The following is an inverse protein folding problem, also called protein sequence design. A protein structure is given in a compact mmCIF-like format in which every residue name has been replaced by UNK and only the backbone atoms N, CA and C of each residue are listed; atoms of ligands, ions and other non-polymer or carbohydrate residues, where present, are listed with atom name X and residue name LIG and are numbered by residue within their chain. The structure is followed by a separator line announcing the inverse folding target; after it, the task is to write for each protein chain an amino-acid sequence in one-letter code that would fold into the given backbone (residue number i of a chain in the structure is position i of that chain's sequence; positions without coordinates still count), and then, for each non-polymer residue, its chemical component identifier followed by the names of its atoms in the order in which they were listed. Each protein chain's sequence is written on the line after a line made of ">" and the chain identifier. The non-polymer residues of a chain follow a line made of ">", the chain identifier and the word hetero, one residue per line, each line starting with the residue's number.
data_IF_508328065228
#
_entry.id   IF_508328065228
#
_cell.length_a   1.000
_cell.length_b   1.000
_cell.length_c   1.000
_cell.angle_alpha   90.00
_cell.angle_beta   90.00
_cell.angle_gamma   90.00
#
_symmetry.space_group_name_H-M   'P 1'
#
loop_
_entity.id
_entity.type
_entity.pdbx_description
1 polymer ?
#
# COMPACT_ATOMS: atom_id res chain seq x y z
N UNK A 1 -20.63 -0.45 8.90
CA UNK A 1 -20.29 -0.62 7.16
C UNK A 1 -18.90 0.02 6.62
N UNK A 2 -18.14 0.38 7.28
CA UNK A 2 -17.14 1.24 6.83
C UNK A 2 -15.45 0.57 7.34
N UNK A 3 -15.52 -0.43 7.89
CA UNK A 3 -14.18 -1.03 7.92
C UNK A 3 -13.80 -1.92 6.99
N UNK A 4 -14.52 -2.14 5.72
CA UNK A 4 -14.38 -2.66 4.85
C UNK A 4 -13.08 -1.72 3.87
N UNK A 5 -12.76 -0.37 4.02
CA UNK A 5 -12.56 0.76 3.09
C UNK A 5 -11.59 0.62 3.44
N UNK A 6 -11.05 0.30 4.90
CA UNK A 6 -9.69 0.73 5.66
C UNK A 6 -9.12 -0.76 6.28
N UNK A 7 -9.43 -1.59 5.96
CA UNK A 7 -9.06 -3.03 6.87
C UNK A 7 -8.19 -3.78 5.54
N UNK A 8 -7.20 -4.69 5.90
CA UNK A 8 -6.83 -5.62 4.85
C UNK A 8 -7.95 -6.26 4.39
N UNK A 9 -7.83 -6.89 3.19
CA UNK A 9 -9.09 -7.55 2.94
C UNK A 9 -8.76 -9.37 3.48
N UNK A 10 -9.17 -10.08 3.46
CA UNK A 10 -8.77 -11.30 3.65
C UNK A 10 -7.73 -12.00 3.29
N UNK A 11 -8.55 -11.89 1.87
CA UNK A 11 -7.63 -12.66 0.83
C UNK A 11 -6.48 -11.95 0.47
N UNK A 12 -6.11 -10.80 1.10
CA UNK A 12 -4.90 -10.25 0.65
C UNK A 12 -3.45 -10.86 0.79
N UNK A 13 -3.64 -11.90 1.80
CA UNK A 13 -2.55 -12.60 2.43
C UNK A 13 -1.56 -11.87 3.61
N UNK A 14 -2.25 -10.85 4.17
CA UNK A 14 -1.88 -9.78 5.02
C UNK A 14 -1.72 -10.64 6.54
N UNK A 15 -0.59 -10.66 7.35
CA UNK A 15 -0.51 -11.16 8.67
C UNK A 15 0.06 -10.30 9.35
N UNK A 16 -1.24 -9.80 10.43
CA UNK A 16 -1.35 -8.70 11.20
C UNK A 16 -0.07 -8.02 12.07
N UNK A 17 0.94 -9.29 12.11
CA UNK A 17 2.34 -8.81 12.39
C UNK A 17 3.52 -8.64 11.53
N UNK A 18 3.25 -8.48 9.94
CA UNK A 18 4.05 -8.32 9.01
C UNK A 18 4.76 -6.67 8.61
N UNK A 19 5.82 -6.68 8.73
CA UNK A 19 5.92 -4.95 8.65
C UNK A 19 6.42 -5.00 7.46
N UNK A 20 6.18 -4.48 6.80
CA UNK A 20 6.18 -3.66 5.12
C UNK A 20 6.53 -3.01 4.84
N UNK A 21 7.63 -2.43 5.82
CA UNK A 21 8.39 -0.92 5.32
C UNK A 21 9.45 -1.56 4.77
N UNK A 22 10.13 -0.57 3.37
CA UNK A 22 10.83 -0.71 2.36
C UNK A 22 10.05 -2.33 1.32
N UNK A 23 8.85 -2.83 1.43
CA UNK A 23 8.56 -3.43 0.21
C UNK A 23 8.26 -2.49 -0.53
N UNK A 24 8.19 -2.80 -2.02
CA UNK A 24 8.05 -2.64 -3.14
C UNK A 24 6.23 -2.40 -3.63
N UNK A 25 5.53 -1.14 -4.09
CA UNK A 25 4.05 -1.12 -4.40
C UNK A 25 4.60 -1.35 -5.76
N UNK A 26 3.45 -2.24 -6.17
CA UNK A 26 3.22 -2.20 -7.57
C UNK A 26 1.98 -2.01 -7.90
N UNK A 27 1.74 -0.87 -8.83
CA UNK A 27 0.28 -0.51 -9.03
C UNK A 27 -0.24 -1.86 -10.52
N UNK A 28 -1.50 -1.24 -10.96
CA UNK A 28 -1.50 -1.96 -12.45
C UNK A 28 -0.94 -1.74 -13.38
N UNK A 29 -0.49 -0.46 -13.51
CA UNK A 29 0.52 -0.21 -14.60
C UNK A 29 2.35 0.01 -14.34
N UNK A 30 2.61 -0.39 -13.25
CA UNK A 30 3.95 -0.99 -13.09
C UNK A 30 4.39 -0.21 -11.85
N UNK A 31 5.46 -0.27 -11.16
CA UNK A 31 5.99 -0.06 -10.30
C UNK A 31 6.09 1.81 -9.62
N UNK A 32 5.69 1.88 -8.18
CA UNK A 32 5.39 3.27 -8.12
C UNK A 32 6.27 3.80 -6.96
N UNK A 33 6.49 2.91 -6.00
CA UNK A 33 7.76 2.93 -5.04
C UNK A 33 7.84 1.79 -3.94
N UNK A 34 8.30 2.21 -2.82
CA UNK A 34 8.46 1.65 -1.70
C UNK A 34 7.77 2.00 -0.20
N UNK A 35 7.06 1.12 0.90
CA UNK A 35 6.59 1.89 1.58
C UNK A 35 7.50 2.34 2.49
N UNK A 36 7.29 3.40 3.37
CA UNK A 36 7.95 4.30 3.99
C UNK A 36 8.18 4.08 5.51
N UNK A 37 6.69 4.01 6.08
CA UNK A 37 5.91 3.92 6.67
C UNK A 37 4.62 2.44 6.80
N UNK A 38 4.26 2.25 7.64
CA UNK A 38 3.48 1.03 7.92
C UNK A 38 2.15 1.17 9.27
N UNK A 39 1.06 1.23 9.26
CA UNK A 39 0.58 1.79 10.29
C UNK A 39 -0.76 0.77 10.32
N UNK A 40 -0.34 0.02 10.89
CA UNK A 40 -1.81 -1.06 11.53
C UNK A 40 -2.85 -0.52 12.40
N UNK A 41 -2.75 0.47 13.37
CA UNK A 41 -3.73 0.82 14.60
C UNK A 41 -4.97 0.88 14.08
N UNK A 42 -5.91 0.25 15.14
CA UNK A 42 -7.77 0.66 14.91
C UNK A 42 -8.23 1.43 14.42
N UNK A 43 -8.92 0.93 13.20
CA UNK A 43 -10.08 1.87 12.50
C UNK A 43 -9.26 1.70 10.85
N UNK A 44 -8.25 1.84 10.19
CA UNK A 44 -7.75 1.75 9.35
C UNK A 44 -6.42 1.18 9.08
N UNK A 45 -5.66 0.18 8.02
CA UNK A 45 -4.62 0.38 7.90
C UNK A 45 -4.22 1.21 6.59
N UNK A 46 -3.75 1.83 6.91
CA UNK A 46 -2.66 2.43 5.82
C UNK A 46 -1.30 2.15 5.46
N UNK A 47 -1.00 2.44 4.09
CA UNK A 47 0.24 2.30 3.34
C UNK A 47 1.08 3.59 3.45
N UNK A 48 1.97 4.10 3.67
CA UNK A 48 2.59 5.49 3.79
C UNK A 48 3.70 4.78 2.70
N UNK A 49 3.44 5.34 1.25
CA UNK A 49 4.28 4.83 -0.03
C UNK A 49 4.96 6.47 -0.36
N UNK A 50 6.53 6.29 0.06
CA UNK A 50 7.50 6.86 -0.88
C UNK A 50 7.27 6.45 -2.47
N UNK A 51 7.23 7.06 -3.42
CA UNK A 51 7.37 7.30 -4.43
C UNK A 51 9.06 7.90 -5.15
N UNK A 52 9.41 8.32 -4.72
CA UNK A 52 11.22 9.32 -5.18
C UNK A 52 10.88 10.43 -5.90
N UNK A 53 12.14 10.67 -6.42
CA UNK A 53 12.33 11.81 -6.98
C UNK A 53 11.57 12.47 -7.99
N UNK A 54 10.76 11.59 -8.23
CA UNK A 54 9.73 11.89 -9.59
C UNK A 54 8.62 12.69 -8.79
N UNK A 55 7.99 13.24 -7.75
CA UNK A 55 7.73 14.57 -6.77
C UNK A 55 8.01 14.17 -5.76
N UNK A 56 9.19 15.10 -5.77
CA UNK A 56 9.41 15.61 -4.89
C UNK A 56 8.91 15.65 -3.15
N UNK A 57 9.32 15.19 -2.67
CA UNK A 57 8.60 14.45 -1.10
C UNK A 57 7.42 14.21 -0.72
N UNK A 58 6.77 14.00 -1.63
CA UNK A 58 5.29 13.52 -0.89
C UNK A 58 5.25 12.00 -0.80
N UNK A 59 4.93 11.90 0.35
CA UNK A 59 4.27 10.25 1.07
C UNK A 59 3.01 10.60 0.48
N UNK A 60 2.60 9.59 -0.29
CA UNK A 60 0.78 9.06 -0.53
C UNK A 60 0.39 8.20 0.49
N UNK A 61 -0.73 8.58 1.30
CA UNK A 61 -1.62 7.31 2.05
C UNK A 61 -2.32 6.35 1.25
N UNK A 62 -2.01 5.65 1.25
CA UNK A 62 -2.77 4.39 0.21
C UNK A 62 -3.57 3.37 1.54
N UNK A 63 -5.49 3.43 1.32
CA UNK A 63 -5.91 2.86 2.06
C UNK A 63 -5.63 1.63 1.70
N UNK A 64 -5.64 0.28 2.86
CA UNK A 64 -4.98 -0.98 2.74
C UNK A 64 -6.49 -1.56 2.29
N UNK A 65 -7.11 -1.14 1.62
CA UNK A 65 -8.73 -1.93 1.05
C UNK A 65 -8.22 -1.71 -0.65
N UNK A 66 -7.26 -0.97 -1.32
CA UNK A 66 -5.99 -0.98 -2.22
C UNK A 66 -5.51 -2.18 -2.58
N UNK A 67 -4.93 -2.94 -1.22
CA UNK A 67 -3.95 -3.93 -1.30
C UNK A 67 -5.05 -4.86 -2.31
N UNK A 68 -4.58 -5.46 -3.25
CA UNK A 68 -4.88 -6.91 -4.09
C UNK A 68 -4.11 -7.84 -3.30
N UNK A 69 -2.95 -7.37 -3.09
CA UNK A 69 -1.93 -8.99 -2.59
C UNK A 69 -0.40 -8.90 -2.20
N UNK A 70 -0.25 -9.25 -0.95
CA UNK A 70 1.13 -9.22 -0.72
C UNK A 70 2.03 -10.70 -1.29
N UNK A 71 3.26 -10.16 -1.72
CA UNK A 71 3.92 -11.10 -1.53
C UNK A 71 5.22 -10.75 -1.20
N UNK A 72 5.02 -11.82 0.08
CA UNK A 72 6.61 -11.73 1.45
C UNK A 72 7.78 -12.20 0.76
N UNK A 73 7.51 -13.49 0.05
CA UNK A 73 8.65 -13.72 -0.92
C UNK A 73 9.82 -12.68 -2.09
N UNK A 74 8.84 -12.01 -2.26
CA UNK A 74 9.55 -10.87 -3.17
C UNK A 74 9.73 -9.86 -2.58
N UNK A 75 9.24 -9.54 -1.56
CA UNK A 75 8.83 -8.35 -0.72
C UNK A 75 8.35 -7.21 -1.37
N UNK A 76 7.05 -7.42 -2.12
CA UNK A 76 6.29 -6.55 -2.89
C UNK A 76 4.66 -6.43 -2.51
N UNK A 77 3.97 -5.66 -2.85
CA UNK A 77 2.62 -5.42 -2.16
C UNK A 77 1.99 -4.98 -3.71
N UNK A 78 0.67 -5.11 -3.77
CA UNK A 78 0.13 -4.86 -5.05
C UNK A 78 -1.11 -4.30 -5.08
N UNK A 79 -1.30 -3.43 -5.77
CA UNK A 79 -2.50 -2.94 -5.31
C UNK A 79 -3.59 -2.57 -6.31
N UNK A 80 -4.56 -2.07 -6.40
CA UNK A 80 -5.76 -1.92 -7.60
C UNK A 80 -5.80 -0.48 -7.71
N UNK A 81 -4.83 -0.16 -7.85
CA UNK A 81 -4.94 1.73 -8.77
C UNK A 81 -3.82 1.64 -9.56
N UNK A 82 -3.85 2.76 -10.35
CA UNK A 82 -3.18 3.16 -11.16
C UNK A 82 -1.96 4.05 -10.92
N UNK A 83 -0.69 4.26 -11.39
CA UNK A 83 -0.04 5.10 -10.99
C UNK A 83 -0.80 6.60 -10.92
N UNK A 84 -1.20 7.13 -12.02
CA UNK A 84 -1.78 8.22 -12.35
C UNK A 84 -2.93 8.38 -11.31
N UNK A 85 -3.44 7.52 -11.05
CA UNK A 85 -5.02 7.51 -9.50
C UNK A 85 -4.07 7.97 -8.32
N UNK A 86 -2.92 7.15 -8.02
CA UNK A 86 -2.36 7.30 -6.82
C UNK A 86 -1.78 9.02 -6.85
N UNK A 87 -1.35 9.30 -8.05
CA UNK A 87 -0.64 10.67 -8.04
C UNK A 87 -1.60 12.25 -8.03
N UNK A 88 -2.78 11.51 -8.37
CA UNK A 88 -3.80 12.54 -8.21
C UNK A 88 -4.68 12.72 -6.73
N UNK A 89 -4.28 11.68 -5.70
CA UNK A 89 -4.76 11.54 -4.59
C UNK A 89 -4.56 12.41 -3.26
#
# INVERSE_FOLDING_TARGET
>A
MSEEMWGYRPQSGHDAGLDMVGFKVEALDGQIGRIDKHSGEVGGACLVVDIGVWIFGKHVLLPAGLVSGVDVDARRVFVEASKSQIESA
#
